data_IF_354963382375
#
_entry.id   IF_354963382375
#
_cell.length_a   1.000
_cell.length_b   1.000
_cell.length_c   1.000
_cell.angle_alpha   90.00
_cell.angle_beta   90.00
_cell.angle_gamma   90.00
#
_symmetry.space_group_name_H-M   'P 1'
#
loop_
_entity.id
_entity.type
_entity.pdbx_description
1 polymer ?
#
# COMPACT_ATOMS: atom_id res chain seq x y z
N UNK A 1 -14.12 17.85 -9.48
CA UNK A 1 -13.04 17.77 -10.38
C UNK A 1 -12.82 17.68 -11.74
N UNK A 2 -12.76 18.43 -12.33
CA UNK A 2 -12.73 17.60 -14.01
C UNK A 2 -11.94 17.06 -13.93
N UNK A 3 -11.84 16.12 -15.18
CA UNK A 3 -11.08 14.55 -15.61
C UNK A 3 -9.82 15.17 -16.29
N UNK A 4 -9.20 16.68 -16.41
CA UNK A 4 -8.46 16.79 -17.01
C UNK A 4 -7.10 17.79 -16.09
N UNK A 5 -8.17 18.18 -14.60
CA UNK A 5 -7.78 19.20 -13.19
C UNK A 5 -7.22 17.47 -12.85
N UNK A 6 -7.99 16.41 -12.66
CA UNK A 6 -7.65 15.75 -11.86
C UNK A 6 -6.30 14.76 -12.40
N UNK A 7 -5.76 14.59 -13.90
CA UNK A 7 -5.08 14.18 -14.43
C UNK A 7 -3.72 15.08 -14.43
N UNK A 8 -3.74 16.55 -14.42
CA UNK A 8 -2.61 17.04 -13.88
C UNK A 8 -2.16 17.43 -13.11
N UNK A 9 -3.06 17.52 -11.66
CA UNK A 9 -2.67 17.30 -10.11
C UNK A 9 -1.73 16.02 -9.87
N UNK A 10 -2.51 15.21 -10.54
CA UNK A 10 -1.72 13.40 -10.48
C UNK A 10 -0.70 13.27 -10.77
N UNK A 11 -0.56 13.99 -11.88
CA UNK A 11 0.50 14.16 -12.69
C UNK A 11 1.72 14.75 -12.32
N UNK A 12 1.30 15.64 -11.63
CA UNK A 12 2.11 17.21 -11.14
C UNK A 12 2.90 16.04 -9.50
N UNK A 13 1.88 15.66 -8.69
CA UNK A 13 2.26 14.75 -7.59
C UNK A 13 2.78 13.41 -8.09
N UNK A 14 2.93 12.96 -8.82
CA UNK A 14 3.94 11.87 -9.13
C UNK A 14 5.18 12.64 -9.59
N UNK A 15 5.34 13.30 -10.50
CA UNK A 15 6.41 13.83 -10.71
C UNK A 15 7.17 14.60 -9.73
N UNK A 16 6.93 15.22 -8.69
CA UNK A 16 7.17 15.69 -7.43
C UNK A 16 7.84 14.36 -6.83
N UNK A 17 6.88 13.58 -6.69
CA UNK A 17 7.49 12.35 -6.17
C UNK A 17 8.34 11.56 -6.42
N UNK A 18 8.53 11.29 -8.16
CA UNK A 18 9.66 10.82 -9.08
C UNK A 18 10.99 11.78 -8.40
N UNK A 19 10.58 13.05 -8.59
CA UNK A 19 12.04 13.56 -8.03
C UNK A 19 12.88 13.60 -7.00
N UNK A 20 11.69 13.76 -5.44
CA UNK A 20 12.25 12.65 -4.51
C UNK A 20 13.24 11.72 -4.33
N UNK A 21 12.44 10.62 -5.19
CA UNK A 21 12.70 9.38 -5.08
C UNK A 21 14.12 9.37 -5.71
N UNK A 22 14.09 10.16 -7.08
CA UNK A 22 14.65 9.91 -8.61
C UNK A 22 16.50 10.18 -7.43
N UNK A 23 17.01 11.10 -6.60
CA UNK A 23 18.08 10.77 -5.99
C UNK A 23 18.27 9.99 -5.64
N UNK A 24 17.87 8.95 -4.81
CA UNK A 24 18.34 7.21 -4.70
C UNK A 24 18.41 6.39 -5.43
N UNK A 25 17.53 6.79 -6.52
CA UNK A 25 17.34 5.34 -7.42
C UNK A 25 18.51 5.53 -8.42
N UNK A 26 18.89 7.09 -8.35
CA UNK A 26 19.95 7.43 -9.56
C UNK A 26 21.21 7.88 -8.63
N UNK A 27 21.51 7.20 -7.06
CA UNK A 27 22.95 6.86 -6.75
C UNK A 27 22.74 5.77 -6.66
N UNK A 28 21.64 4.72 -6.10
CA UNK A 28 22.11 3.54 -6.49
C UNK A 28 22.25 2.54 -8.09
N UNK A 29 21.59 3.68 -8.88
CA UNK A 29 22.12 3.16 -10.11
C UNK A 29 23.65 3.66 -10.74
N UNK A 30 23.95 4.55 -10.28
CA UNK A 30 25.25 5.04 -10.24
C UNK A 30 25.82 3.76 -9.83
N UNK A 31 26.16 3.60 -8.58
CA UNK A 31 26.82 2.84 -7.85
C UNK A 31 26.96 1.25 -8.87
N UNK A 32 25.62 0.83 -9.20
CA UNK A 32 25.62 -0.60 -10.29
C UNK A 32 26.19 -0.29 -11.21
N UNK A 33 26.32 0.74 -12.13
CA UNK A 33 26.60 1.32 -13.08
C UNK A 33 28.72 1.90 -13.21
N UNK A 34 28.83 1.87 -12.19
CA UNK A 34 30.46 1.85 -12.00
C UNK A 34 30.67 0.84 -11.86
N UNK A 35 30.12 -0.27 -11.35
CA UNK A 35 30.49 -1.94 -11.76
C UNK A 35 30.13 -2.08 -13.15
N UNK A 36 29.67 -2.13 -13.59
CA UNK A 36 28.87 -2.57 -14.70
C UNK A 36 27.82 -1.45 -15.78
N UNK A 37 27.93 -1.20 -16.83
CA UNK A 37 27.40 -0.09 -17.46
C UNK A 37 25.91 -1.03 -17.93
N UNK A 38 26.33 -1.90 -18.41
CA UNK A 38 24.94 -3.05 -18.87
C UNK A 38 24.24 -2.99 -17.72
N UNK A 39 24.33 -3.47 -16.26
CA UNK A 39 23.95 -3.52 -15.49
C UNK A 39 22.87 -2.51 -14.61
N UNK A 40 23.41 -1.07 -14.87
CA UNK A 40 23.09 -0.09 -14.70
C UNK A 40 21.72 0.41 -16.05
N UNK A 41 21.95 0.14 -16.68
CA UNK A 41 20.95 0.28 -17.85
C UNK A 41 19.71 -0.55 -17.63
N UNK A 42 20.26 -2.14 -17.31
CA UNK A 42 19.20 -3.21 -16.83
C UNK A 42 18.11 -2.64 -15.54
N UNK A 43 18.91 -1.65 -14.79
CA UNK A 43 18.54 -1.52 -13.93
C UNK A 43 17.22 -0.21 -13.66
N UNK A 44 17.80 0.67 -14.32
CA UNK A 44 16.93 1.91 -14.82
C UNK A 44 15.66 1.61 -15.65
N UNK A 45 15.82 0.08 -17.12
CA UNK A 45 14.43 -0.77 -17.43
C UNK A 45 13.67 -0.83 -16.28
N UNK A 46 14.51 -1.60 -15.27
CA UNK A 46 13.06 -2.75 -14.69
C UNK A 46 12.90 -1.34 -13.58
N UNK A 47 13.37 -0.69 -13.15
CA UNK A 47 12.31 0.29 -12.50
C UNK A 47 11.48 1.40 -13.48
N UNK A 48 11.91 1.99 -14.40
CA UNK A 48 10.80 2.52 -15.78
C UNK A 48 9.61 1.29 -15.46
N UNK A 49 9.98 0.07 -16.12
CA UNK A 49 8.77 -1.05 -16.32
C UNK A 49 7.53 -0.79 -15.13
N UNK A 50 8.41 -1.42 -13.91
CA UNK A 50 7.75 -1.57 -12.72
C UNK A 50 6.56 -0.07 -12.42
N UNK A 51 7.51 0.69 -12.42
CA UNK A 51 6.73 2.48 -12.53
C UNK A 51 5.58 2.28 -13.27
N UNK A 52 5.69 2.28 -14.45
CA UNK A 52 5.07 2.25 -15.62
C UNK A 52 3.88 1.06 -15.37
N UNK A 53 3.94 -0.19 -15.14
CA UNK A 53 2.87 -1.12 -14.40
C UNK A 53 2.34 -1.19 -13.19
N UNK A 54 2.71 -0.47 -12.14
CA UNK A 54 2.39 -0.67 -11.14
C UNK A 54 2.17 0.94 -10.54
N UNK A 55 2.32 2.07 -11.34
CA UNK A 55 1.72 3.28 -10.86
C UNK A 55 0.68 3.75 -12.62
N UNK A 56 0.90 3.69 -13.39
CA UNK A 56 0.53 4.49 -14.35
C UNK A 56 -0.51 3.88 -14.78
N UNK A 57 -0.87 2.56 -15.21
CA UNK A 57 -1.78 1.66 -16.12
C UNK A 57 -2.82 1.67 -14.61
N UNK A 58 -2.58 1.34 -13.47
CA UNK A 58 -3.62 1.03 -12.50
C UNK A 58 -4.59 2.75 -12.98
N UNK A 59 -3.88 3.93 -12.70
CA UNK A 59 -4.10 5.10 -12.90
C UNK A 59 -5.27 5.41 -13.78
N UNK A 60 -4.40 5.15 -15.07
CA UNK A 60 -5.07 5.07 -16.43
C UNK A 60 -6.76 4.50 -16.57
N UNK A 61 -6.59 2.67 -16.25
CA UNK A 61 -7.56 1.92 -16.14
C UNK A 61 -8.68 2.40 -15.23
N UNK A 62 -7.98 3.38 -14.16
CA UNK A 62 -9.33 4.06 -13.25
C UNK A 62 -10.22 4.95 -13.91
N UNK A 63 -9.40 6.13 -14.56
CA UNK A 63 -9.95 6.81 -15.64
C UNK A 63 -10.37 6.65 -16.22
N UNK A 64 -10.66 5.25 -16.95
CA UNK A 64 -11.67 5.14 -17.87
C UNK A 64 -12.83 4.28 -17.36
N UNK A 65 -12.34 3.89 -15.94
CA UNK A 65 -13.69 3.18 -15.63
C UNK A 65 -15.13 4.29 -15.62
N UNK A 66 -15.98 3.88 -15.65
CA UNK A 66 -17.00 4.65 -15.45
C UNK A 66 -17.27 5.35 -14.12
N UNK A 67 -17.73 6.55 -13.85
CA UNK A 67 -18.45 6.85 -12.51
C UNK A 67 -19.08 6.75 -12.16
N UNK A 68 -19.69 6.47 -11.08
CA UNK A 68 -21.03 6.40 -10.26
C UNK A 68 -21.90 7.41 -10.01
N UNK A 69 -23.15 7.44 -9.60
CA UNK A 69 -23.28 8.52 -9.70
C UNK A 69 -24.31 8.39 -8.75
N UNK A 70 -24.16 8.03 -7.38
CA UNK A 70 -24.94 7.85 -6.02
C UNK A 70 -24.39 6.53 -5.25
N UNK A 71 -25.08 6.44 -4.48
CA UNK A 71 -24.92 5.26 -3.33
C UNK A 71 -25.33 3.89 -3.77
N UNK A 72 -24.50 3.25 -3.90
CA UNK A 72 -24.59 1.64 -4.48
C UNK A 72 -24.58 0.71 -2.81
N UNK A 73 -25.23 -0.20 -2.16
CA UNK A 73 -25.35 -1.20 -1.46
C UNK A 73 -24.63 -2.34 -2.07
N UNK A 74 -23.24 -2.58 -1.94
CA UNK A 74 -22.24 -3.55 -2.27
C UNK A 74 -23.32 -4.70 -1.78
N UNK A 75 -23.32 -5.71 -2.63
CA UNK A 75 -23.53 -7.05 -2.13
C UNK A 75 -22.42 -7.94 -1.42
N UNK A 76 -22.69 -8.22 -0.09
CA UNK A 76 -22.48 -8.72 1.15
C UNK A 76 -20.89 -9.93 0.43
N UNK A 77 -21.44 -10.63 -0.74
CA UNK A 77 -19.99 -11.48 -0.97
C UNK A 77 -19.34 -10.41 -2.17
N UNK A 78 -19.33 -9.53 -2.40
CA UNK A 78 -18.61 -8.62 -3.51
C UNK A 78 -17.72 -7.88 -2.13
N UNK A 79 -18.79 -7.23 -1.50
CA UNK A 79 -18.01 -6.93 -0.10
C UNK A 79 -16.71 -7.40 0.45
N UNK A 80 -16.95 -8.67 0.74
CA UNK A 80 -15.68 -9.86 0.93
C UNK A 80 -14.59 -9.74 0.13
N UNK A 81 -15.24 -9.94 -1.57
CA UNK A 81 -13.81 -10.57 -2.48
C UNK A 81 -12.95 -8.81 -2.21
N UNK A 82 -13.82 -7.97 -1.96
CA UNK A 82 -12.91 -6.68 -1.77
C UNK A 82 -11.49 -6.54 -0.81
N UNK A 83 -12.39 -7.08 -0.06
CA UNK A 83 -11.75 -7.43 1.57
C UNK A 83 -10.85 -8.05 1.16
N UNK A 84 -11.24 -9.00 0.75
CA UNK A 84 -9.89 -10.30 0.81
C UNK A 84 -8.42 -9.44 -0.73
N UNK A 85 -9.09 -8.97 -1.27
CA UNK A 85 -8.28 -8.42 -2.46
C UNK A 85 -7.23 -7.39 -1.26
N UNK A 86 -7.75 -6.58 -0.32
CA UNK A 86 -7.46 -5.62 0.60
C UNK A 86 -6.07 -6.58 1.15
N UNK A 87 -6.50 -7.52 2.09
CA UNK A 87 -5.74 -8.12 3.04
C UNK A 87 -4.53 -8.91 2.37
N UNK A 88 -4.71 -9.17 1.10
CA UNK A 88 -3.37 -9.74 0.48
C UNK A 88 -2.47 -8.84 -0.22
N UNK A 89 -3.06 -7.61 -0.06
CA UNK A 89 -2.43 -6.54 -0.88
C UNK A 89 -1.47 -5.95 0.74
N UNK A 90 -2.26 -6.23 2.02
CA UNK A 90 -1.72 -5.50 2.72
C UNK A 90 -0.21 -6.85 3.00
N UNK A 91 -0.51 -7.89 3.06
CA UNK A 91 0.46 -9.20 3.18
C UNK A 91 2.00 -8.95 2.23
N UNK A 92 1.56 -8.56 0.86
CA UNK A 92 2.19 -8.37 0.26
C UNK A 92 3.24 -7.29 0.25
N UNK A 93 2.57 -6.14 1.11
CA UNK A 93 3.06 -4.72 1.62
C UNK A 93 3.76 -5.22 2.80
N UNK A 94 3.07 -6.15 4.20
CA UNK A 94 4.41 -6.66 4.62
C UNK A 94 5.37 -7.54 4.90
N UNK A 95 5.49 -8.34 3.80
CA UNK A 95 6.45 -9.15 3.27
C UNK A 95 7.70 -8.46 2.55
N UNK A 96 7.25 -7.77 1.60
CA UNK A 96 8.19 -6.81 0.77
C UNK A 96 9.37 -6.03 1.57
N UNK A 97 8.58 -5.01 2.90
CA UNK A 97 9.39 -4.33 3.68
C UNK A 97 10.20 -5.06 4.78
N UNK A 98 9.83 -6.47 4.96
CA UNK A 98 10.45 -7.05 5.97
C UNK A 98 11.84 -7.68 5.44
N UNK A 99 11.51 -7.88 4.21
CA UNK A 99 13.14 -8.27 3.01
C UNK A 99 13.73 -7.32 2.89
N UNK A 100 12.89 -5.92 2.75
CA UNK A 100 13.86 -4.84 2.01
C UNK A 100 14.62 -4.04 2.87
N UNK A 101 15.73 -3.77 3.07
CA UNK A 101 16.74 -2.88 4.41
C UNK A 101 16.90 -1.31 3.58
N UNK A 102 15.86 -1.65 2.32
CA UNK A 102 16.10 0.67 1.76
C UNK A 102 15.22 0.85 1.84
N UNK A 103 14.56 2.52 2.67
CA UNK A 103 13.18 2.75 2.85
C UNK A 103 12.90 3.40 1.59
N UNK A 104 13.94 4.01 0.75
CA UNK A 104 12.92 4.63 -0.60
C UNK A 104 12.37 3.44 -1.65
N UNK A 105 13.12 2.46 -1.62
CA UNK A 105 12.35 0.84 -1.89
C UNK A 105 11.57 0.75 -1.91
N UNK A 106 11.61 0.72 -0.35
CA UNK A 106 10.13 0.08 0.58
C UNK A 106 9.14 1.27 0.02
N UNK A 107 9.51 2.32 0.01
CA UNK A 107 8.48 3.46 -0.21
C UNK A 107 8.06 3.60 -1.56
N UNK A 108 8.48 3.11 -2.38
CA UNK A 108 7.88 3.26 -3.69
C UNK A 108 7.13 1.68 -3.91
N UNK A 109 7.73 0.56 -3.46
CA UNK A 109 6.78 -0.46 -3.17
C UNK A 109 5.68 -0.37 -2.39
N UNK A 110 5.52 0.44 -1.37
CA UNK A 110 4.68 0.34 -0.90
C UNK A 110 3.14 1.23 -1.89
N UNK A 111 3.81 2.31 -2.45
CA UNK A 111 3.08 3.05 -3.28
C UNK A 111 2.68 2.34 -4.61
N UNK A 112 3.58 1.55 -5.01
CA UNK A 112 3.08 0.74 -6.24
C UNK A 112 1.97 -0.07 -5.76
N UNK A 113 2.38 -0.62 -4.47
CA UNK A 113 0.56 -1.44 -3.86
C UNK A 113 -0.03 -1.16 -3.86
N UNK A 114 -0.34 0.32 -3.13
CA UNK A 114 -1.11 1.10 -2.86
C UNK A 114 -2.55 1.56 -4.26
N UNK A 115 -1.27 2.10 -5.00
CA UNK A 115 -1.92 2.52 -7.06
C UNK A 115 -2.69 1.31 -7.00
N UNK A 116 -2.07 0.07 -7.06
CA UNK A 116 -2.23 -1.43 -7.85
C UNK A 116 -3.42 -1.92 -7.00
N UNK A 117 -3.57 -1.46 -5.75
CA UNK A 117 -4.58 -1.97 -5.10
C UNK A 117 -6.30 -0.87 -5.33
N UNK A 118 -6.06 0.19 -4.96
CA UNK A 118 -6.89 0.90 -5.71
C UNK A 118 -7.83 0.51 -6.85
N UNK A 119 -6.47 0.74 -7.92
CA UNK A 119 -7.20 0.02 -9.00
C UNK A 119 -7.61 -1.44 -9.56
N UNK A 120 -7.38 -1.80 -8.34
CA UNK A 120 -7.74 -3.42 -8.47
C UNK A 120 -9.25 -3.37 -7.83
N UNK A 121 -9.35 -2.68 -6.48
CA UNK A 121 -11.19 -2.46 -5.84
C UNK A 121 -12.11 -2.00 -7.05
N UNK A 122 -11.51 -0.29 -7.61
CA UNK A 122 -12.39 0.11 -8.67
C UNK A 122 -12.56 -0.80 -9.31
N UNK A 123 -11.77 -1.79 -10.38
CA UNK A 123 -12.10 -2.87 -11.70
C UNK A 123 -12.90 -3.99 -10.79
N UNK A 124 -12.62 -4.36 -9.81
CA UNK A 124 -13.69 -5.43 -9.17
C UNK A 124 -14.99 -5.07 -9.06
N UNK A 125 -15.30 -3.62 -8.58
CA UNK A 125 -16.23 -3.02 -8.38
C UNK A 125 -17.16 -2.81 -9.56
N UNK A 126 -16.50 -2.45 -10.49
CA UNK A 126 -17.02 -2.22 -12.26
C UNK A 126 -17.74 -0.83 -11.65
N UNK A 127 -17.03 -0.11 -11.31
CA UNK A 127 -17.33 1.26 -11.23
C UNK A 127 -16.28 2.29 -10.12
N UNK A 128 -16.07 3.51 -10.44
CA UNK A 128 -15.36 4.60 -9.66
C UNK A 128 -15.66 5.30 -9.23
N UNK A 129 -15.20 6.19 -7.79
CA UNK A 129 -15.23 7.12 -7.06
C UNK A 129 -15.49 8.18 -8.22
N UNK A 130 -15.66 9.72 -7.50
CA UNK A 130 -15.96 10.47 -8.15
C UNK A 130 -14.31 11.31 -8.54
N UNK A 131 -13.50 11.74 -9.15
CA UNK A 131 -12.06 12.48 -9.75
C UNK A 131 -11.68 12.82 -7.66
N UNK A 132 -12.31 13.73 -7.40
CA UNK A 132 -12.12 14.86 -6.47
C UNK A 132 -12.08 13.30 -5.45
N UNK A 133 -12.42 12.13 -5.44
CA UNK A 133 -12.27 11.26 -4.49
C UNK A 133 -11.15 10.41 -4.64
N UNK A 134 -10.74 9.75 -5.62
CA UNK A 134 -9.66 9.70 -6.27
C UNK A 134 -9.03 10.23 -6.23
N UNK A 135 -8.54 11.60 -6.58
CA UNK A 135 -7.22 12.27 -5.87
C UNK A 135 -7.06 12.47 -4.30
N UNK A 136 -8.33 12.27 -3.74
CA UNK A 136 -7.60 12.06 -2.68
C UNK A 136 -7.32 11.13 -1.63
N UNK A 137 -7.54 9.83 -2.40
CA UNK A 137 -7.32 8.39 -2.44
C UNK A 137 -5.32 8.58 -2.55
N UNK A 138 -5.24 8.94 -3.72
CA UNK A 138 -4.15 9.05 -4.34
C UNK A 138 -3.09 10.05 -3.72
N UNK A 139 -3.51 10.95 -3.05
CA UNK A 139 -2.45 12.08 -2.31
C UNK A 139 -2.74 11.16 -1.14
N UNK A 140 -3.42 10.76 -0.09
CA UNK A 140 -3.18 10.06 0.84
C UNK A 140 -2.17 8.88 0.56
N UNK A 141 -2.16 8.20 -0.35
CA UNK A 141 -0.94 7.14 -0.56
C UNK A 141 0.47 7.75 -0.61
N UNK A 142 0.58 9.38 -1.77
CA UNK A 142 1.55 9.72 -1.68
C UNK A 142 2.09 10.23 -0.50
N UNK A 143 0.81 10.97 0.30
CA UNK A 143 1.60 11.53 1.71
C UNK A 143 1.97 10.54 2.80
N UNK A 144 1.00 9.57 2.45
CA UNK A 144 1.30 8.56 3.36
C UNK A 144 2.78 7.45 3.48
N UNK A 145 3.29 7.30 2.07
CA UNK A 145 4.65 7.14 1.98
C UNK A 145 5.59 8.01 2.66
N UNK A 146 5.45 9.30 2.72
CA UNK A 146 6.56 10.27 3.08
C UNK A 146 6.55 9.73 5.07
N UNK A 147 5.36 9.63 5.05
CA UNK A 147 4.51 10.10 7.18
C UNK A 147 5.15 8.03 7.53
N UNK A 148 5.87 7.44 7.32
CA UNK A 148 5.98 5.99 7.44
C UNK A 148 7.05 6.28 8.72
N UNK A 149 7.29 7.85 9.64
CA UNK A 149 7.86 7.86 10.95
C UNK A 149 6.81 8.05 11.83
N UNK A 150 5.26 7.44 11.79
CA UNK A 150 4.45 7.32 12.79
C UNK A 150 3.80 6.06 13.54
N UNK A 151 5.53 5.16 12.85
CA UNK A 151 5.25 3.80 13.14
C UNK A 151 5.25 3.29 14.11
N UNK A 152 5.76 4.36 15.45
CA UNK A 152 5.90 4.51 16.82
C UNK A 152 4.03 4.16 17.73
N UNK A 153 3.67 5.27 17.30
CA UNK A 153 2.31 4.92 17.63
C UNK A 153 1.54 4.32 17.17
N UNK A 154 1.54 3.32 16.42
CA UNK A 154 0.80 1.63 15.90
C UNK A 154 1.48 0.69 16.61
N UNK A 155 2.97 0.64 17.10
CA UNK A 155 3.79 -0.36 17.85
C UNK A 155 3.37 -0.15 19.07
N UNK A 156 3.15 0.98 19.40
CA UNK A 156 2.81 1.06 21.16
C UNK A 156 1.19 0.71 21.71
N UNK A 157 0.59 0.78 20.45
CA UNK A 157 -0.67 -0.19 20.83
C UNK A 157 -1.17 -1.57 20.30
N UNK A 158 -0.03 -2.22 19.47
CA UNK A 158 0.08 -3.50 19.64
C UNK A 158 1.00 -4.43 20.47
N UNK A 159 0.21 -5.59 21.10
CA UNK A 159 0.94 -6.12 22.11
C UNK A 159 2.18 -7.02 21.36
N UNK A 160 2.90 -6.54 20.42
CA UNK A 160 3.84 -7.53 19.64
C UNK A 160 4.36 -8.49 21.02
N UNK A 161 4.58 -8.44 21.88
CA UNK A 161 5.06 -9.22 22.75
C UNK A 161 3.87 -10.36 22.91
N UNK A 162 3.03 -10.41 22.75
CA UNK A 162 2.46 -11.59 22.71
C UNK A 162 2.01 -12.30 21.51
N UNK A 163 2.87 -11.79 20.45
CA UNK A 163 2.93 -11.99 19.36
C UNK A 163 3.97 -13.41 19.24
N UNK A 164 4.90 -12.50 20.12
CA UNK A 164 6.66 -12.53 19.87
C UNK A 164 6.93 -13.97 20.79
N UNK A 165 6.59 -13.77 21.47
CA UNK A 165 6.51 -14.74 23.08
C UNK A 165 6.58 -16.16 22.49
N UNK A 166 5.33 -16.76 21.69
CA UNK A 166 5.43 -17.59 21.20
C UNK A 166 6.27 -18.51 19.90
N UNK A 167 7.14 -17.75 19.68
CA UNK A 167 8.06 -17.36 18.62
C UNK A 167 9.66 -18.15 18.75
N UNK A 168 9.71 -18.24 20.35
CA UNK A 168 11.34 -18.39 20.52
C UNK A 168 12.11 -17.06 20.38
N UNK A 169 12.49 -16.60 21.85
CA UNK A 169 13.16 -15.77 22.02
C UNK A 169 14.50 -15.48 21.09
N UNK A 170 15.08 -16.33 20.46
CA UNK A 170 16.42 -16.02 20.00
C UNK A 170 16.03 -15.39 18.58
N UNK A 171 15.79 -15.89 18.20
CA UNK A 171 15.22 -15.71 16.42
C UNK A 171 14.30 -14.12 16.11
N UNK A 172 13.78 -13.71 17.03
CA UNK A 172 12.83 -12.31 17.58
C UNK A 172 13.13 -11.29 17.35
N UNK A 173 14.61 -10.80 17.86
CA UNK A 173 15.10 -9.63 18.15
C UNK A 173 15.35 -9.44 16.74
N UNK A 174 16.48 -10.49 15.22
CA UNK A 174 16.55 -9.76 14.69
C UNK A 174 15.67 -9.28 13.13
N UNK A 175 14.17 -10.21 13.78
CA UNK A 175 13.11 -9.40 13.09
C UNK A 175 12.68 -8.38 13.21
N UNK A 176 12.35 -8.36 14.27
CA UNK A 176 11.64 -7.12 15.11
C UNK A 176 11.37 -5.67 14.24
N UNK A 177 12.39 -5.04 14.10
CA UNK A 177 12.51 -3.92 13.14
C UNK A 177 11.68 -4.12 11.87
N UNK A 178 12.74 -5.03 11.01
CA UNK A 178 11.53 -5.10 9.63
C UNK A 178 10.06 -5.26 9.75
N UNK A 179 9.75 -6.59 11.09
CA UNK A 179 8.57 -6.81 11.23
C UNK A 179 7.74 -5.27 11.51
N UNK A 180 7.97 -4.37 12.23
CA UNK A 180 7.47 -3.32 12.57
C UNK A 180 6.90 -2.32 11.32
N UNK A 181 8.30 -2.03 10.65
CA UNK A 181 8.10 -1.39 9.07
C UNK A 181 7.20 -2.17 8.58
N UNK A 182 7.55 -3.19 8.26
CA UNK A 182 6.49 -3.84 7.29
C UNK A 182 5.12 -3.87 7.88
N UNK A 183 4.82 -3.69 9.29
CA UNK A 183 3.48 -4.05 9.90
C UNK A 183 2.94 -2.13 9.72
N UNK A 184 3.81 -1.30 9.72
CA UNK A 184 3.53 0.11 9.60
C UNK A 184 2.57 -0.09 8.50
N UNK A 185 3.84 -0.52 7.36
CA UNK A 185 3.23 -0.32 5.79
C UNK A 185 1.94 -0.81 5.54
N UNK A 186 1.93 -2.51 5.56
CA UNK A 186 0.64 -3.33 5.90
C UNK A 186 -0.69 -2.13 6.21
N UNK A 187 -0.55 -1.79 7.44
CA UNK A 187 -1.50 -0.57 7.62
C UNK A 187 -1.90 -0.13 7.56
N UNK A 188 -1.48 0.97 6.22
CA UNK A 188 -1.41 2.04 5.46
C UNK A 188 -1.95 1.13 4.14
N UNK A 189 -1.68 0.09 3.77
CA UNK A 189 -2.57 -0.53 2.42
C UNK A 189 -3.91 -1.02 3.07
N UNK A 190 -3.95 -1.55 4.42
CA UNK A 190 -5.26 -2.00 4.91
C UNK A 190 -6.03 -0.60 4.96
N UNK A 191 -6.06 0.56 5.65
CA UNK A 191 -6.18 2.06 5.68
C UNK A 191 -6.95 2.52 4.04
N UNK A 192 -6.03 2.55 3.50
CA UNK A 192 -6.21 2.93 2.16
C UNK A 192 -7.70 2.13 1.30
N UNK A 193 -7.04 0.79 1.45
CA UNK A 193 -8.38 -0.49 0.53
C UNK A 193 -9.05 -0.28 1.76
N UNK A 194 -9.72 -0.11 2.68
CA UNK A 194 -10.90 0.08 3.45
C UNK A 194 -11.43 1.59 3.20
N UNK A 195 -10.91 2.81 2.88
CA UNK A 195 -11.05 4.15 3.05
C UNK A 195 -11.81 3.50 1.10
N UNK A 196 -10.75 2.93 0.67
CA UNK A 196 -11.64 2.74 -0.85
C UNK A 196 -12.74 2.38 -0.78
N UNK A 197 -13.24 1.07 0.02
CA UNK A 197 -14.49 0.23 -0.32
C UNK A 197 -15.29 1.50 0.29
N UNK A 198 -15.09 1.62 1.49
CA UNK A 198 -16.11 3.06 2.00
C UNK A 198 -16.36 4.30 0.83
N UNK A 199 -15.40 4.45 0.01
CA UNK A 199 -15.82 5.54 -0.91
C UNK A 199 -16.42 5.04 -2.28
N UNK A 200 -16.64 3.61 -2.34
CA UNK A 200 -17.23 2.61 -3.60
C UNK A 200 -19.05 2.68 -2.98
N UNK A 201 -19.03 2.28 -1.27
CA UNK A 201 -20.36 2.21 -0.85
C UNK A 201 -21.12 3.47 -0.54
N UNK A 202 -20.51 4.27 -0.24
CA UNK A 202 -21.10 5.60 0.60
C UNK A 202 -21.12 6.26 -0.59
N UNK A 203 -20.67 6.46 -0.90
CA UNK A 203 -20.63 7.58 -2.56
C UNK A 203 -19.92 8.88 -1.75
N UNK A 204 -19.29 9.88 -2.71
CA UNK A 204 -18.21 10.77 -2.05
C UNK A 204 -18.85 12.26 -1.46
N UNK A 205 -20.36 12.36 -1.88
CA UNK A 205 -20.97 13.37 -0.93
C UNK A 205 -21.30 12.98 0.48
N UNK A 206 -21.75 11.64 1.15
CA UNK A 206 -21.82 11.49 1.81
C UNK A 206 -20.96 10.95 2.91
N UNK A 207 -19.55 10.73 2.06
CA UNK A 207 -18.50 10.64 2.66
C UNK A 207 -17.64 11.93 3.72
N UNK A 208 -18.39 12.90 2.51
CA UNK A 208 -17.73 14.56 3.02
C UNK A 208 -18.43 14.84 4.22
N UNK A 209 -19.39 14.42 4.38
CA UNK A 209 -20.49 14.98 5.59
C UNK A 209 -19.92 14.20 7.04
N UNK A 210 -19.95 12.98 6.55
CA UNK A 210 -19.39 12.08 7.72
C UNK A 210 -17.82 11.60 8.33
N UNK A 211 -16.48 12.57 7.39
CA UNK A 211 -15.50 12.48 7.54
C UNK A 211 -14.87 11.91 8.21
N UNK A 212 -14.92 12.17 9.81
CA UNK A 212 -14.85 12.17 10.75
C UNK A 212 -14.95 10.72 11.68
N UNK A 213 -15.87 10.48 10.99
CA UNK A 213 -16.53 8.82 11.90
C UNK A 213 -15.50 7.89 10.44
N UNK A 214 -16.30 7.92 9.21
CA UNK A 214 -16.04 7.05 8.53
C UNK A 214 -13.86 7.36 8.42
N UNK A 215 -13.28 7.93 8.63
CA UNK A 215 -11.85 7.94 9.40
C UNK A 215 -11.87 6.92 10.30
N UNK A 216 -12.61 7.40 11.55
CA UNK A 216 -12.69 6.29 12.50
C UNK A 216 -13.35 4.62 12.47
N UNK A 217 -13.93 4.85 11.40
CA UNK A 217 -14.38 3.15 11.34
C UNK A 217 -13.07 2.84 10.10
N UNK A 218 -12.72 3.25 9.25
CA UNK A 218 -11.64 2.78 8.51
C UNK A 218 -10.70 2.15 9.17
N UNK A 219 -10.70 2.98 10.21
CA UNK A 219 -9.34 2.72 11.07
C UNK A 219 -9.49 1.28 12.30
N UNK A 220 -10.31 1.81 12.45
CA UNK A 220 -10.84 -0.04 13.66
C UNK A 220 -10.77 -1.08 12.56
N UNK A 221 -11.85 -0.81 11.44
CA UNK A 221 -11.80 -1.91 10.88
C UNK A 221 -10.12 -2.51 10.00
N UNK A 222 -8.96 -1.37 10.04
CA UNK A 222 -7.70 -1.82 9.20
C UNK A 222 -7.09 -2.63 10.15
N UNK A 223 -6.94 -1.90 11.85
CA UNK A 223 -6.58 -2.33 12.78
C UNK A 223 -6.91 -3.57 13.50
N UNK A 224 -8.23 -4.34 12.88
CA UNK A 224 -8.77 -4.97 13.42
C UNK A 224 -8.21 -6.71 11.95
N UNK A 225 -7.98 -5.77 11.51
CA UNK A 225 -7.01 -6.93 10.25
C UNK A 225 -5.79 -7.04 10.64
N UNK A 226 -4.81 -6.21 10.63
CA UNK A 226 -3.70 -5.99 10.75
C UNK A 226 -3.02 -7.28 11.41
N UNK A 227 -3.58 -7.68 13.01
CA UNK A 227 -3.45 -8.81 13.72
C UNK A 227 -3.26 -10.43 13.13
N UNK A 228 -4.29 -10.10 12.23
CA UNK A 228 -4.41 -11.42 11.29
C UNK A 228 -3.41 -11.45 10.38
N UNK A 229 -2.77 -10.87 10.15
CA UNK A 229 -2.19 -10.37 8.76
C UNK A 229 -1.05 -10.48 9.14
N UNK A 230 -0.42 -9.82 10.24
CA UNK A 230 0.88 -10.35 10.92
C UNK A 230 0.94 -11.52 11.00
N UNK A 231 -0.19 -12.54 12.06
CA UNK A 231 0.70 -13.87 12.73
C UNK A 231 0.34 -14.77 11.18
N UNK A 232 -0.23 -14.54 10.23
CA UNK A 232 0.17 -15.07 9.06
C UNK A 232 1.34 -15.00 8.54
N UNK A 233 1.59 -14.11 8.33
CA UNK A 233 3.07 -13.50 7.54
C UNK A 233 4.21 -13.98 8.93
N UNK A 234 4.32 -14.08 9.83
CA UNK A 234 5.07 -14.55 11.01
C UNK A 234 4.89 -16.20 10.84
N UNK A 235 3.85 -16.67 11.02
CA UNK A 235 3.57 -18.05 10.60
C UNK A 235 4.58 -18.78 9.65
N UNK A 236 4.39 -18.06 8.24
CA UNK A 236 5.23 -18.16 7.20
C UNK A 236 6.82 -18.46 6.97
N UNK A 237 6.94 -17.18 7.46
CA UNK A 237 8.36 -16.60 8.23
C UNK A 237 9.17 -18.01 8.55
N UNK A 238 8.45 -18.28 9.98
CA UNK A 238 9.02 -19.32 10.81
C UNK A 238 8.62 -20.56 9.64
N UNK A 239 7.73 -21.46 9.47
CA UNK A 239 7.45 -22.60 8.59
C UNK A 239 8.59 -22.52 7.84
N UNK A 240 9.15 -21.27 6.87
CA UNK A 240 10.33 -21.23 5.62
C UNK A 240 11.49 -21.24 6.32
N UNK A 241 11.79 -20.95 7.74
CA UNK A 241 13.08 -20.89 8.25
C UNK A 241 13.96 -22.18 9.27
N UNK A 242 12.39 -23.28 9.38
CA UNK A 242 12.69 -24.57 9.66
C UNK A 242 13.54 -24.97 8.59
N UNK A 243 14.96 -25.77 9.03
CA UNK A 243 15.39 -26.70 8.25
C UNK A 243 14.91 -27.76 7.87
N UNK A 244 14.97 -28.16 6.61
CA UNK A 244 14.46 -29.45 6.14
C UNK A 244 15.52 -30.54 6.73
N UNK A 245 14.48 -31.50 7.30
CA UNK A 245 15.62 -32.00 8.05
C UNK A 245 15.17 -33.55 7.06
N UNK A 246 16.70 -33.46 6.55
CA UNK A 246 16.89 -34.68 5.67
C UNK A 246 17.85 -35.77 6.30
#
# INVERSE_FOLDING_TARGET
>A
MNKSRFIFWIVAILLLFCICILGDVISLGERIRSGSGALGIAFYSVIGVIFTVCIILPVVKVVLTPEIKGQITLEPQKREELKNTVKDSAKISLGLTTVSQNGSIDMLANTAISFKLIGSLIRQAGYRPSFTQLFRLYSAVLSTSWIVASADELLDNLDFGSIVNNAGVGAVCKIFQPLANGAANAYTCLRIGYATIKYLEVGGKHYRLNKKEMRKIVAKEARKELVPVIKEEVKDIIIKAKPQET
#
